data_IF_923048016312
#
_entry.id   IF_923048016312
#
_cell.length_a   1.000
_cell.length_b   1.000
_cell.length_c   1.000
_cell.angle_alpha   90.00
_cell.angle_beta   90.00
_cell.angle_gamma   90.00
#
_symmetry.space_group_name_H-M   'P 1'
#
loop_
_entity.id
_entity.type
_entity.pdbx_description
1 polymer ?
#
# COMPACT_ATOMS: atom_id res chain seq x y z
N UNK A 1 -8.97 -19.70 10.95
CA UNK A 1 -8.71 -19.76 9.65
C UNK A 1 -9.29 -17.57 10.01
N UNK A 2 -10.27 -17.59 10.70
CA UNK A 2 -10.70 -16.03 10.70
C UNK A 2 -10.12 -15.35 11.14
N UNK A 3 -8.89 -15.60 12.57
CA UNK A 3 -7.76 -14.91 12.19
C UNK A 3 -6.95 -14.28 11.71
N UNK A 4 -6.93 -14.90 10.96
CA UNK A 4 -5.48 -14.91 9.80
C UNK A 4 -6.09 -13.85 8.61
N UNK A 5 -7.32 -14.38 7.84
CA UNK A 5 -8.15 -13.30 7.31
C UNK A 5 -8.52 -11.96 7.23
N UNK A 6 -8.18 -11.89 8.90
CA UNK A 6 -8.80 -10.42 9.80
C UNK A 6 -7.50 -9.85 9.83
N UNK A 7 -6.46 -10.47 9.75
CA UNK A 7 -5.19 -10.00 9.45
C UNK A 7 -4.74 -9.41 8.79
N UNK A 8 -5.00 -10.18 7.24
CA UNK A 8 -4.76 -9.79 6.17
C UNK A 8 -5.52 -9.20 5.43
N UNK A 9 -6.56 -8.79 6.35
CA UNK A 9 -7.13 -7.06 5.84
C UNK A 9 -6.59 -6.15 6.65
N UNK A 10 -6.38 -6.35 7.77
CA UNK A 10 -5.86 -5.41 9.18
C UNK A 10 -4.41 -4.89 7.75
N UNK A 11 -3.73 -5.67 7.76
CA UNK A 11 -2.70 -5.31 6.29
C UNK A 11 -3.03 -4.41 5.45
N UNK A 12 -3.67 -5.02 4.68
CA UNK A 12 -4.21 -4.45 3.23
C UNK A 12 -4.61 -2.70 3.45
N UNK A 13 -5.33 -2.63 4.95
CA UNK A 13 -5.78 -1.30 5.06
C UNK A 13 -4.25 -0.26 5.70
N UNK A 14 -3.59 -0.98 6.18
CA UNK A 14 -2.72 0.06 6.41
C UNK A 14 -1.42 0.32 5.25
N UNK A 15 -1.49 -0.62 4.69
CA UNK A 15 -0.82 -0.81 2.96
C UNK A 15 -1.76 0.66 2.10
N UNK A 16 -2.93 0.12 2.01
CA UNK A 16 -3.50 1.31 1.47
C UNK A 16 -3.37 2.84 2.31
N UNK A 17 -3.46 2.98 3.84
CA UNK A 17 -2.88 4.43 4.38
C UNK A 17 -1.97 4.61 4.08
N UNK A 18 -0.84 3.95 4.19
CA UNK A 18 0.64 3.96 3.90
C UNK A 18 0.88 4.92 2.51
N UNK A 19 0.27 4.35 0.91
CA UNK A 19 0.44 4.66 -0.28
C UNK A 19 -0.60 6.07 0.01
N UNK A 20 -1.56 6.38 0.71
CA UNK A 20 -2.17 7.44 0.47
C UNK A 20 -1.27 8.96 1.15
N UNK A 21 -1.10 8.42 2.30
CA UNK A 21 -0.24 9.19 2.97
C UNK A 21 0.89 10.10 2.20
N UNK A 22 2.06 8.96 1.62
CA UNK A 22 3.22 8.90 1.11
C UNK A 22 2.40 10.11 -0.65
N UNK A 23 1.52 9.28 -0.79
CA UNK A 23 0.98 10.29 -1.96
C UNK A 23 0.89 11.77 -1.49
N UNK A 24 -0.03 11.81 -0.50
CA UNK A 24 0.13 13.06 -0.12
C UNK A 24 1.31 14.30 -0.21
N UNK A 25 2.50 13.59 0.55
CA UNK A 25 3.44 14.44 0.92
C UNK A 25 3.96 14.42 -0.36
N UNK A 26 3.84 13.46 -1.31
CA UNK A 26 4.41 13.64 -3.04
C UNK A 26 3.90 14.94 -3.70
N UNK A 27 2.91 14.98 -3.03
CA UNK A 27 2.25 16.44 -3.79
C UNK A 27 2.49 17.80 -3.65
N UNK A 28 3.22 17.70 -2.39
CA UNK A 28 3.14 18.49 -1.47
C UNK A 28 5.10 19.25 -1.80
N UNK A 29 5.73 17.81 -1.96
CA UNK A 29 7.09 18.20 -1.82
C UNK A 29 8.00 16.94 -2.68
N UNK A 30 7.78 16.39 -4.09
CA UNK A 30 7.64 15.80 -5.00
C UNK A 30 9.42 15.40 -4.83
N UNK A 31 9.55 14.47 -4.07
CA UNK A 31 11.51 13.55 -4.55
C UNK A 31 11.31 12.11 -5.65
N UNK A 32 12.17 12.00 -6.26
CA UNK A 32 11.79 10.71 -7.20
C UNK A 32 12.22 9.44 -6.54
N UNK A 33 12.61 9.44 -4.70
CA UNK A 33 12.53 8.66 -4.01
C UNK A 33 11.33 8.01 -3.76
N UNK A 34 10.34 9.14 -3.44
CA UNK A 34 9.20 9.09 -2.81
C UNK A 34 8.12 8.30 -3.89
N UNK A 35 8.41 8.58 -5.38
CA UNK A 35 7.54 8.30 -6.16
C UNK A 35 7.72 6.84 -6.81
N UNK A 36 9.41 6.19 -6.44
CA UNK A 36 9.85 5.43 -7.16
C UNK A 36 9.22 4.49 -5.87
N UNK A 37 9.10 4.38 -4.53
CA UNK A 37 8.43 4.06 -3.24
C UNK A 37 7.18 4.15 -3.75
N UNK A 38 6.20 4.77 -4.08
CA UNK A 38 4.46 5.14 -4.22
C UNK A 38 4.16 3.47 -5.57
N UNK A 39 5.40 3.65 -6.54
CA UNK A 39 5.56 2.39 -7.42
C UNK A 39 5.67 1.07 -6.48
N UNK A 40 6.47 0.68 -6.05
CA UNK A 40 6.74 0.10 -5.99
C UNK A 40 5.42 -1.07 -4.26
N UNK A 41 5.29 0.39 -3.30
CA UNK A 41 3.74 -0.25 -2.89
C UNK A 41 2.74 -0.14 -3.00
N UNK A 42 2.51 0.39 -4.21
CA UNK A 42 1.49 0.30 -5.47
C UNK A 42 1.13 -1.25 -6.30
N UNK A 43 2.57 -1.99 -6.49
CA UNK A 43 2.80 -3.02 -7.21
C UNK A 43 2.30 -4.27 -6.01
N UNK A 44 3.09 -4.05 -4.85
CA UNK A 44 2.57 -4.79 -3.90
C UNK A 44 1.06 -4.82 -3.56
N UNK A 45 0.44 -4.05 -3.61
CA UNK A 45 -0.57 -3.74 -3.56
C UNK A 45 -1.41 -4.58 -4.19
N UNK A 46 -1.70 -4.23 -5.33
CA UNK A 46 -2.34 -4.98 -6.74
C UNK A 46 -1.91 -6.72 -6.69
N UNK A 47 -0.25 -6.91 -6.37
CA UNK A 47 -0.56 -8.20 -5.84
C UNK A 47 -0.97 -8.87 -4.72
N UNK A 48 -1.33 -8.30 -3.66
CA UNK A 48 -2.27 -8.64 -2.37
C UNK A 48 -3.93 -8.53 -2.78
N UNK A 49 -4.03 -8.25 -3.86
CA UNK A 49 -5.40 -8.60 -4.28
C UNK A 49 -5.78 -9.32 -5.54
N UNK A 50 -4.72 -9.61 -6.23
CA UNK A 50 -4.69 -10.39 -6.85
C UNK A 50 -4.45 -12.15 -6.79
N UNK A 51 -3.72 -11.82 -5.36
CA UNK A 51 -3.33 -13.44 -5.03
C UNK A 51 -4.02 -13.84 -3.88
N UNK A 52 -5.16 -13.16 -3.94
CA UNK A 52 -5.97 -13.55 -2.97
C UNK A 52 -7.45 -14.21 -3.49
N UNK A 53 -7.72 -15.27 -2.88
CA UNK A 53 -8.59 -16.08 -2.80
C UNK A 53 -10.02 -15.73 -2.41
#
# INVERSE_FOLDING_TARGET
MRLFYSLLRFVKIILALAIFLLFLRSIFWPSALDLLILMLLFIVFVAMFIGAP
#
